data_IF_615634910298
#
_entry.id   IF_615634910298
#
_cell.length_a   1.000
_cell.length_b   1.000
_cell.length_c   1.000
_cell.angle_alpha   90.00
_cell.angle_beta   90.00
_cell.angle_gamma   90.00
#
_symmetry.space_group_name_H-M   'P 1'
#
loop_
_entity.id
_entity.type
_entity.pdbx_description
1 polymer ?
#
# COMPACT_ATOMS: atom_id res chain seq x y z
N UNK A 1 -7.96 0.81 11.85
CA UNK A 1 -6.84 0.72 11.57
C UNK A 1 -6.86 1.06 9.92
N UNK A 2 -7.51 -0.37 9.14
CA UNK A 2 -7.16 -0.24 7.16
C UNK A 2 -7.93 1.13 7.20
N UNK A 3 -8.70 1.66 7.79
CA UNK A 3 -9.61 2.67 6.90
C UNK A 3 -8.47 4.05 6.71
N UNK A 4 -7.75 4.66 8.14
CA UNK A 4 -6.57 5.15 8.59
C UNK A 4 -5.30 5.18 6.86
N UNK A 5 -4.80 3.58 7.00
CA UNK A 5 -4.11 3.67 6.04
C UNK A 5 -4.69 3.70 4.25
N UNK A 6 -5.39 4.15 4.24
CA UNK A 6 -6.36 4.08 3.31
C UNK A 6 -6.87 5.70 2.97
N UNK A 7 -7.21 6.27 3.49
CA UNK A 7 -7.20 7.26 3.75
C UNK A 7 -6.14 8.17 3.61
N UNK A 8 -5.10 7.92 4.13
CA UNK A 8 -4.04 8.43 4.23
C UNK A 8 -2.94 8.36 2.74
N UNK A 9 -3.00 7.14 2.80
CA UNK A 9 -2.71 7.05 0.90
C UNK A 9 -3.13 7.60 -0.02
N UNK A 10 -4.10 7.50 0.15
CA UNK A 10 -5.17 8.40 -0.94
C UNK A 10 -4.84 9.52 -0.69
N UNK A 11 -4.72 10.20 0.40
CA UNK A 11 -4.55 11.79 0.45
C UNK A 11 -2.59 12.29 -0.34
N UNK A 12 -1.81 11.33 -0.21
CA UNK A 12 -0.24 11.41 -0.65
C UNK A 12 -0.96 10.95 -1.89
N UNK A 13 -1.25 10.13 -2.69
CA UNK A 13 -1.58 9.90 -3.95
C UNK A 13 -1.75 10.97 -5.02
N UNK A 14 -3.26 11.25 -4.64
CA UNK A 14 -3.96 12.38 -5.26
C UNK A 14 -3.35 14.05 -5.05
N UNK A 15 -2.56 13.77 -3.52
CA UNK A 15 -1.89 15.47 -3.23
C UNK A 15 -0.46 15.74 -4.84
N UNK A 16 0.57 14.45 -4.64
CA UNK A 16 1.10 14.24 -5.57
C UNK A 16 0.58 14.34 -7.12
N UNK A 17 -0.14 14.12 -7.39
CA UNK A 17 -1.09 13.55 -8.64
C UNK A 17 -1.30 15.32 -8.69
N UNK A 18 -2.24 15.74 -7.97
CA UNK A 18 -2.34 16.81 -8.13
C UNK A 18 -1.16 18.46 -8.32
N UNK A 19 0.09 17.88 -7.28
CA UNK A 19 0.82 18.78 -7.39
C UNK A 19 1.97 18.46 -9.09
N UNK A 20 1.72 17.19 -9.45
CA UNK A 20 2.59 17.08 -10.52
C UNK A 20 2.84 18.38 -11.61
N UNK A 21 1.86 19.18 -11.87
CA UNK A 21 1.83 20.46 -12.40
C UNK A 21 2.60 21.88 -12.06
N UNK A 22 2.46 21.76 -10.76
CA UNK A 22 3.40 22.63 -10.32
C UNK A 22 4.81 22.30 -10.14
N UNK A 23 5.82 21.51 -11.00
CA UNK A 23 6.96 21.08 -10.83
C UNK A 23 7.57 22.15 -11.46
N UNK A 24 8.77 22.26 -11.55
CA UNK A 24 9.32 23.11 -12.46
C UNK A 24 9.32 22.41 -13.55
N UNK A 25 9.62 23.01 -14.90
CA UNK A 25 9.53 22.73 -16.36
C UNK A 25 8.20 22.41 -16.96
N UNK A 26 7.92 21.59 -18.04
CA UNK A 26 6.84 22.04 -18.60
C UNK A 26 5.94 21.10 -17.77
N UNK A 27 4.49 21.28 -17.64
CA UNK A 27 3.65 21.19 -16.94
C UNK A 27 2.68 19.51 -17.60
N UNK A 28 2.58 19.59 -18.91
CA UNK A 28 2.88 18.54 -19.97
C UNK A 28 3.62 16.99 -19.88
N UNK A 29 4.95 17.51 -19.81
CA UNK A 29 6.13 16.21 -20.07
C UNK A 29 5.67 16.28 -18.05
N UNK A 30 5.42 16.81 -17.18
CA UNK A 30 5.61 16.42 -16.07
C UNK A 30 4.34 15.23 -15.31
N UNK A 31 3.21 15.79 -16.14
CA UNK A 31 1.73 14.86 -15.92
C UNK A 31 2.60 13.78 -16.70
N UNK A 32 2.44 13.93 -17.96
CA UNK A 32 3.13 12.40 -18.93
C UNK A 32 3.83 11.91 -17.90
N UNK A 33 5.27 12.17 -17.44
CA UNK A 33 6.01 11.05 -16.57
C UNK A 33 5.06 10.90 -15.38
N UNK A 34 4.71 11.48 -14.99
CA UNK A 34 3.74 10.79 -13.31
C UNK A 34 2.92 9.37 -14.01
N UNK A 35 2.21 10.18 -15.44
CA UNK A 35 1.46 9.04 -15.63
C UNK A 35 2.26 7.66 -16.46
N UNK A 36 3.76 7.84 -16.95
CA UNK A 36 4.25 6.65 -17.08
C UNK A 36 4.50 6.08 -16.18
N UNK A 37 5.39 6.50 -15.31
CA UNK A 37 5.67 5.57 -13.29
C UNK A 37 5.09 4.95 -13.05
N UNK A 38 3.15 5.04 -12.91
CA UNK A 38 2.31 4.34 -12.62
C UNK A 38 2.56 2.99 -13.46
N UNK A 39 2.59 2.77 -14.73
CA UNK A 39 2.61 1.36 -15.92
C UNK A 39 3.90 0.68 -14.53
N UNK A 40 5.22 1.00 -14.36
CA UNK A 40 6.22 0.26 -14.25
C UNK A 40 5.69 -0.09 -12.09
N UNK A 41 5.30 1.07 -11.63
CA UNK A 41 4.84 1.15 -10.39
C UNK A 41 3.55 -0.26 -10.24
N UNK A 42 2.62 -0.25 -10.83
CA UNK A 42 2.07 -1.99 -10.49
C UNK A 42 2.58 -3.20 -11.28
N UNK A 43 3.75 -2.87 -12.44
CA UNK A 43 4.27 -4.01 -12.29
C UNK A 43 4.93 -4.67 -11.48
N UNK A 44 6.34 -3.98 -10.65
CA UNK A 44 6.57 -3.69 -9.69
C UNK A 44 6.29 -4.33 -8.16
N UNK A 45 4.93 -3.27 -8.26
CA UNK A 45 3.94 -4.18 -7.33
C UNK A 45 3.78 -5.33 -7.33
N UNK A 46 3.27 -5.97 -8.37
CA UNK A 46 2.37 -7.24 -9.13
C UNK A 46 3.93 -8.25 -8.77
N UNK A 47 4.78 -8.05 -9.11
CA UNK A 47 6.23 -9.00 -8.99
C UNK A 47 6.71 -9.15 -7.06
N UNK A 48 6.46 -8.00 -6.54
CA UNK A 48 6.67 -7.87 -5.04
C UNK A 48 6.07 -8.68 -4.53
N UNK A 49 4.76 -8.41 -4.50
CA UNK A 49 3.57 -9.45 -4.16
C UNK A 49 3.66 -10.67 -3.86
N UNK A 50 4.46 -11.69 -5.35
CA UNK A 50 4.20 -12.58 -5.47
C UNK A 50 5.55 -13.24 -4.53
N UNK A 51 6.59 -12.60 -4.52
CA UNK A 51 8.22 -12.95 -3.89
C UNK A 51 7.97 -12.94 -2.56
N UNK A 52 7.39 -11.67 -1.88
CA UNK A 52 7.96 -11.13 -0.40
C UNK A 52 6.98 -11.02 0.49
N UNK A 53 7.35 -11.27 1.73
CA UNK A 53 6.27 -11.06 2.81
C UNK A 53 5.27 -9.12 2.56
N UNK A 54 4.31 -9.32 2.55
CA UNK A 54 3.47 -8.16 2.16
C UNK A 54 3.84 -6.70 3.02
N UNK A 55 3.51 -7.06 4.41
CA UNK A 55 3.80 -6.32 5.80
C UNK A 55 5.06 -5.39 5.10
N UNK A 56 6.27 -5.83 4.60
CA UNK A 56 7.69 -5.87 4.45
C UNK A 56 7.80 -4.78 3.76
N UNK A 57 6.79 -5.72 2.58
CA UNK A 57 6.97 -4.49 0.92
C UNK A 57 6.54 -3.44 0.83
N UNK A 58 4.92 -3.29 1.44
CA UNK A 58 4.21 -2.23 1.60
C UNK A 58 4.64 -1.38 2.22
N UNK A 59 5.55 -1.47 4.05
CA UNK A 59 6.59 -0.50 4.64
C UNK A 59 7.38 -0.08 3.83
N UNK A 60 8.23 -0.69 3.40
CA UNK A 60 9.42 -0.34 2.48
C UNK A 60 9.44 0.59 1.28
N UNK A 61 8.38 0.00 0.90
CA UNK A 61 7.98 0.90 -0.52
C UNK A 61 7.48 2.36 -0.17
N UNK A 62 6.64 2.65 0.72
CA UNK A 62 6.34 3.67 1.59
C UNK A 62 7.24 4.90 2.49
N UNK A 63 8.34 3.71 3.15
CA UNK A 63 9.31 4.49 3.34
C UNK A 63 10.31 4.77 2.07
N UNK A 64 10.45 4.31 1.41
CA UNK A 64 11.27 4.92 0.09
C UNK A 64 10.57 5.76 -0.37
N UNK A 65 9.22 5.61 -0.33
CA UNK A 65 8.15 6.93 -1.04
C UNK A 65 8.04 7.90 -0.11
N UNK A 66 8.04 7.95 0.84
CA UNK A 66 8.25 9.14 2.30
C UNK A 66 9.29 9.38 1.92
N UNK A 67 10.43 8.88 2.22
CA UNK A 67 11.97 9.58 2.16
C UNK A 67 12.57 10.19 1.07
N UNK A 68 11.95 9.73 0.35
CA UNK A 68 12.67 10.48 -0.99
C UNK A 68 11.39 11.69 -0.95
N UNK A 69 10.33 11.85 -0.76
CA UNK A 69 9.72 13.17 -0.97
C UNK A 69 10.29 14.25 0.81
N UNK A 70 11.26 13.89 1.28
CA UNK A 70 11.60 14.37 2.89
C UNK A 70 13.07 14.55 2.35
N UNK A 71 13.80 14.09 1.67
CA UNK A 71 15.05 14.71 0.76
C UNK A 71 14.86 15.33 0.14
N UNK A 72 13.94 15.94 -0.80
CA UNK A 72 13.60 17.25 -1.59
C UNK A 72 13.86 18.57 -1.11
N UNK A 73 13.92 18.44 0.06
CA UNK A 73 14.14 20.04 0.94
C UNK A 73 15.77 20.32 1.01
N UNK A 74 16.29 19.33 0.96
CA UNK A 74 17.57 18.93 0.75
C UNK A 74 18.38 19.43 -0.26
N UNK A 75 17.60 19.47 -1.92
CA UNK A 75 17.90 19.67 -3.34
C UNK A 75 18.06 21.24 -3.20
N UNK A 76 18.89 21.37 -4.02
CA UNK A 76 19.01 23.20 -4.09
C UNK A 76 18.17 23.72 -5.20
N UNK A 77 17.57 24.60 -5.45
CA UNK A 77 16.62 24.96 -6.28
C UNK A 77 17.46 24.98 -8.01
N UNK A 78 18.65 25.04 -8.04
CA UNK A 78 19.14 24.61 -9.68
C UNK A 78 19.09 23.36 -10.08
N UNK A 79 18.84 22.38 -9.42
CA UNK A 79 18.93 21.19 -9.84
C UNK A 79 16.88 20.56 -10.27
N UNK A 80 16.73 21.10 -11.16
CA UNK A 80 15.19 21.04 -11.89
C UNK A 80 15.15 19.43 -11.83
N UNK A 81 16.18 18.64 -12.63
CA UNK A 81 16.09 17.74 -12.73
C UNK A 81 15.88 16.25 -11.49
N UNK A 82 16.72 16.65 -10.68
CA UNK A 82 16.98 15.79 -9.59
C UNK A 82 15.38 15.87 -8.79
N UNK A 83 15.25 17.15 -8.62
CA UNK A 83 13.92 17.29 -7.73
C UNK A 83 12.59 16.55 -8.42
N UNK A 84 12.44 16.66 -9.65
CA UNK A 84 11.40 15.51 -11.07
C UNK A 84 11.84 14.66 -10.50
N UNK A 85 13.31 13.56 -10.74
CA UNK A 85 13.36 11.97 -10.39
C UNK A 85 13.03 11.65 -9.29
N UNK A 86 13.21 12.52 -7.98
CA UNK A 86 12.82 12.91 -6.48
C UNK A 86 11.03 12.65 -6.39
N UNK A 87 10.58 13.08 -6.66
CA UNK A 87 8.83 13.32 -6.84
C UNK A 87 8.52 12.16 -7.83
N UNK A 88 8.93 11.74 -9.03
CA UNK A 88 8.33 10.58 -9.66
C UNK A 88 8.95 9.03 -8.87
N UNK A 89 9.85 9.04 -8.45
CA UNK A 89 10.38 7.79 -7.17
C UNK A 89 9.11 8.24 -5.76
N UNK A 90 8.82 8.86 -5.09
CA UNK A 90 7.88 9.15 -4.30
C UNK A 90 6.77 8.42 -4.91
N UNK A 91 6.17 9.23 -5.85
CA UNK A 91 4.88 8.94 -6.54
C UNK A 91 4.83 7.31 -6.78
N UNK A 92 6.09 7.01 -7.15
CA UNK A 92 6.59 4.93 -7.67
C UNK A 92 5.98 4.30 -6.56
N UNK A 93 6.71 5.18 -5.15
CA UNK A 93 6.63 3.98 -3.84
C UNK A 93 4.74 4.27 -3.44
N UNK A 94 3.91 5.62 -3.67
CA UNK A 94 2.88 5.47 -3.26
C UNK A 94 2.04 5.18 -4.13
N UNK A 95 1.56 5.09 -5.50
CA UNK A 95 0.91 4.13 -6.26
C UNK A 95 1.10 2.64 -6.14
N UNK A 96 2.50 2.07 -6.07
CA UNK A 96 2.68 0.77 -5.82
C UNK A 96 2.27 0.37 -4.51
N UNK A 97 1.79 1.05 -3.72
CA UNK A 97 1.84 0.66 -2.17
C UNK A 97 -0.25 1.37 -2.29
N UNK A 98 -0.31 1.92 -2.74
CA UNK A 98 -1.73 1.78 -3.09
C UNK A 98 -2.53 0.89 -3.83
N UNK A 99 -1.85 0.09 -4.71
CA UNK A 99 -2.34 -0.86 -6.00
C UNK A 99 -2.15 -2.46 -4.64
N UNK A 100 -1.00 -2.21 -3.84
CA UNK A 100 -0.87 -3.26 -2.88
C UNK A 100 -1.96 -3.37 -1.94
N UNK A 101 -2.14 -2.23 -1.34
CA UNK A 101 -3.56 -2.40 -0.65
C UNK A 101 -4.50 -2.87 -0.68
N UNK A 102 -5.02 -2.87 -1.78
CA UNK A 102 -6.04 -3.23 -2.30
C UNK A 102 -6.28 -5.03 -2.13
N UNK A 103 -4.76 -5.25 -2.63
CA UNK A 103 -4.84 -6.82 -2.78
C UNK A 103 -4.28 -7.27 -1.07
N UNK A 104 -3.80 -6.40 -0.19
CA UNK A 104 -3.72 -6.77 0.96
C UNK A 104 -5.11 -6.37 1.77
N UNK A 105 -6.37 -5.82 1.72
CA UNK A 105 -7.11 -5.66 2.48
C UNK A 105 -7.97 -7.07 1.69
N UNK A 106 -7.94 -7.60 0.75
CA UNK A 106 -8.59 -8.53 0.37
C UNK A 106 -8.46 -9.89 1.23
N UNK A 107 -7.23 -10.01 1.29
CA UNK A 107 -6.11 -11.09 1.72
C UNK A 107 -6.44 -11.21 3.53
N UNK A 108 -6.99 -9.87 4.34
CA UNK A 108 -7.11 -9.84 5.24
C UNK A 108 -8.40 -9.81 6.05
N UNK A 109 -9.56 -9.91 5.03
CA UNK A 109 -10.92 -10.09 5.22
C UNK A 109 -11.41 -10.82 4.78
N UNK A 110 -12.38 -11.65 5.23
CA UNK A 110 -13.05 -12.66 4.97
C UNK A 110 -13.80 -13.14 3.49
N UNK A 111 -14.05 -13.81 2.73
CA UNK A 111 -14.55 -13.81 1.69
C UNK A 111 -16.13 -13.08 1.63
N UNK A 112 -16.77 -13.40 3.00
CA UNK A 112 -18.31 -12.94 3.14
C UNK A 112 -18.09 -11.46 3.42
N UNK A 113 -16.92 -11.10 3.84
CA UNK A 113 -17.15 -9.29 3.98
C UNK A 113 -16.47 -8.75 3.02
N UNK A 114 -15.25 -9.44 2.64
CA UNK A 114 -14.48 -9.12 1.66
C UNK A 114 -14.98 -7.89 0.78
N UNK A 115 -15.70 -7.63 -0.08
CA UNK A 115 -16.89 -6.78 -0.71
C UNK A 115 -16.93 -5.80 0.08
N UNK A 116 -17.49 -5.61 1.03
CA UNK A 116 -18.11 -4.87 2.44
C UNK A 116 -16.82 -4.28 2.58
N UNK A 117 -15.50 -4.61 3.56
CA UNK A 117 -14.46 -3.98 3.58
C UNK A 117 -13.81 -2.97 2.21
N UNK A 118 -13.42 -4.10 1.03
CA UNK A 118 -12.90 -3.01 0.15
C UNK A 118 -13.71 -1.68 -0.46
N UNK A 119 -15.22 -2.04 -0.13
CA UNK A 119 -16.69 -1.26 -0.32
C UNK A 119 -15.80 0.68 0.63
N UNK A 120 -16.18 -0.33 2.27
CA UNK A 120 -16.17 0.93 3.43
C UNK A 120 -14.36 1.65 3.37
N UNK A 121 -13.21 0.62 2.95
CA UNK A 121 -11.75 1.12 2.74
C UNK A 121 -12.18 2.13 1.72
N UNK A 122 -12.36 1.93 0.21
CA UNK A 122 -12.32 2.96 -0.66
C UNK A 122 -13.40 4.25 -0.46
N UNK A 123 -14.24 3.87 0.35
CA UNK A 123 -15.19 5.23 0.82
C UNK A 123 -14.64 6.26 1.31
N UNK A 124 -12.98 5.54 2.67
CA UNK A 124 -12.02 6.21 3.29
C UNK A 124 -11.28 7.12 2.51
N UNK A 125 -10.87 6.26 1.54
CA UNK A 125 -9.73 7.04 0.10
C UNK A 125 -10.52 8.34 -0.96
N UNK A 126 -11.99 7.83 -0.61
CA UNK A 126 -12.64 9.18 -1.49
C UNK A 126 -12.21 10.60 -0.40
N UNK A 127 -13.14 10.30 0.60
CA UNK A 127 -12.42 11.15 2.04
C UNK A 127 -11.42 12.18 1.85
N UNK A 128 -10.15 10.88 1.84
CA UNK A 128 -8.60 11.64 1.66
C UNK A 128 -8.76 11.89 0.04
N UNK A 129 -9.27 11.40 -1.14
CA UNK A 129 -8.97 12.80 -2.15
C UNK A 129 -9.67 14.27 -2.01
N UNK A 130 -10.62 14.11 -1.18
CA UNK A 130 -11.37 15.46 -0.93
C UNK A 130 -10.64 16.27 -0.18
N UNK A 131 -9.80 15.82 0.54
CA UNK A 131 -8.49 16.49 1.16
C UNK A 131 -7.06 16.61 0.90
N UNK A 132 -7.36 16.02 -0.36
CA UNK A 132 -5.90 16.07 -1.22
C UNK A 132 -5.56 17.18 -1.34
N UNK A 133 -6.36 18.37 -2.42
CA UNK A 133 -6.51 19.86 -2.51
C UNK A 133 -5.42 20.88 -1.93
N UNK A 134 -6.29 20.43 -0.68
CA UNK A 134 -5.66 21.45 0.65
C UNK A 134 -4.50 21.10 0.60
N UNK A 135 -3.45 20.23 0.74
CA UNK A 135 -2.05 19.85 1.22
C UNK A 135 -1.58 20.67 0.05
N UNK A 136 -1.97 20.23 -1.10
CA UNK A 136 -1.34 21.34 -2.45
C UNK A 136 -1.54 22.76 -2.40
N UNK A 137 -2.73 23.43 -1.75
CA UNK A 137 -2.95 24.65 -1.67
C UNK A 137 -2.28 25.34 -0.09
N UNK A 138 -1.24 24.96 0.52
CA UNK A 138 -0.21 24.94 1.51
C UNK A 138 1.40 25.00 0.62
N UNK A 139 1.80 24.58 -0.62
CA UNK A 139 2.35 25.13 -1.58
C UNK A 139 2.43 26.46 -1.81
N UNK A 140 0.85 27.50 -1.88
CA UNK A 140 0.97 28.82 -1.83
C UNK A 140 1.83 29.07 -1.37
N UNK A 141 1.78 29.01 0.16
CA UNK A 141 2.93 29.39 1.25
C UNK A 141 4.90 29.18 1.08
N UNK A 142 4.35 27.92 0.86
CA UNK A 142 5.72 27.67 0.90
C UNK A 142 6.16 26.11 0.16
N UNK A 143 6.35 26.68 -1.13
CA UNK A 143 6.80 25.49 -2.36
C UNK A 143 7.33 23.80 -1.77
N UNK A 144 7.96 23.83 -0.80
CA UNK A 144 8.40 23.35 0.42
C UNK A 144 6.97 22.06 1.41
N UNK A 145 6.57 22.90 1.94
CA UNK A 145 6.19 22.60 2.57
C UNK A 145 4.85 21.21 2.23
N UNK A 146 4.13 21.33 1.19
CA UNK A 146 3.29 20.22 0.76
C UNK A 146 4.38 18.87 0.75
N UNK A 147 5.71 18.70 0.65
CA UNK A 147 6.29 17.55 0.25
C UNK A 147 6.97 16.84 1.64
N UNK A 148 7.32 17.83 2.72
CA UNK A 148 7.34 17.49 3.92
C UNK A 148 5.88 17.02 4.75
N UNK A 149 4.93 17.46 4.16
CA UNK A 149 3.69 17.25 4.92
C UNK A 149 3.03 15.56 4.48
N UNK A 150 3.27 15.62 3.18
CA UNK A 150 3.10 14.33 2.29
C UNK A 150 4.15 13.83 2.76
N UNK A 151 5.43 13.59 2.82
CA UNK A 151 6.47 12.49 2.92
C UNK A 151 6.43 12.15 4.41
N UNK A 152 6.34 12.74 5.56
CA UNK A 152 6.04 12.67 7.01
C UNK A 152 5.09 12.09 7.16
N UNK A 153 3.61 12.17 6.35
CA UNK A 153 2.41 11.41 6.27
C UNK A 153 2.72 10.00 5.83
N UNK A 154 3.43 9.60 4.93
CA UNK A 154 3.78 8.64 3.90
C UNK A 154 4.63 7.77 5.07
N UNK A 155 5.84 8.19 5.64
CA UNK A 155 6.20 7.74 6.80
C UNK A 155 5.79 7.08 7.64
N UNK A 156 4.96 7.76 8.31
CA UNK A 156 3.58 7.79 9.31
C UNK A 156 2.83 6.35 9.05
N UNK A 157 2.40 6.57 7.92
CA UNK A 157 1.87 4.69 6.93
C UNK A 157 2.23 3.72 7.37
N UNK A 158 3.69 4.07 6.64
CA UNK A 158 4.29 3.11 6.94
C UNK A 158 5.29 1.84 8.03
N UNK A 159 5.49 3.08 9.12
CA UNK A 159 5.17 2.56 10.49
C UNK A 159 3.81 2.14 11.15
N UNK A 160 3.18 2.60 10.39
CA UNK A 160 1.32 1.92 11.13
C UNK A 160 1.30 0.54 10.47
N UNK A 161 1.68 0.48 8.80
CA UNK A 161 1.59 -1.00 8.26
C UNK A 161 2.23 -1.60 9.17
N UNK A 162 3.38 -1.70 9.38
CA UNK A 162 4.13 -2.64 9.85
C UNK A 162 3.32 -2.79 11.58
N UNK A 163 2.40 -2.18 11.81
CA UNK A 163 1.71 -3.14 12.94
C UNK A 163 0.53 -3.85 12.46
N UNK A 164 0.27 -4.37 11.39
CA UNK A 164 -0.56 -4.99 10.63
C UNK A 164 0.19 -6.53 10.53
N UNK A 165 -0.49 -7.50 10.92
CA UNK A 165 -0.38 -9.09 11.32
C UNK A 165 -0.11 -9.47 9.62
N UNK A 166 1.27 -10.33 9.07
CA UNK A 166 1.56 -10.33 8.19
C UNK A 166 0.45 -11.32 7.03
N UNK A 167 0.31 -11.15 5.87
CA UNK A 167 -0.94 -12.15 5.52
C UNK A 167 -0.21 -13.09 4.24
N UNK A 168 1.17 -13.25 4.10
CA UNK A 168 2.07 -14.17 3.60
C UNK A 168 1.82 -15.68 3.77
N UNK A 169 1.79 -16.59 2.84
CA UNK A 169 1.32 -18.18 2.87
C UNK A 169 0.34 -17.98 3.56
N UNK A 170 -0.50 -17.31 4.23
CA UNK A 170 -2.02 -18.02 5.14
C UNK A 170 -3.00 -18.32 3.82
N UNK A 171 -3.89 -19.17 4.32
CA UNK A 171 -4.95 -19.68 3.38
C UNK A 171 -5.99 -18.83 4.21
N UNK A 172 -6.84 -18.14 3.00
CA UNK A 172 -7.74 -16.95 3.34
C UNK A 172 -8.89 -17.55 3.96
N UNK A 173 -9.11 -16.58 5.44
CA UNK A 173 -10.32 -17.08 6.19
C UNK A 173 -11.48 -17.15 5.71
N UNK A 174 -11.63 -18.39 5.04
CA UNK A 174 -13.52 -18.68 4.50
C UNK A 174 -13.89 -18.13 5.47
N UNK A 175 -14.26 -18.43 7.00
CA UNK A 175 -14.60 -18.09 7.90
C UNK A 175 -14.49 -16.61 9.39
N UNK A 176 -15.12 -16.00 9.97
CA UNK A 176 -15.48 -14.85 10.64
C UNK A 176 -14.63 -15.98 12.16
N UNK A 177 -14.54 -16.85 12.22
CA UNK A 177 -14.05 -17.79 13.79
C UNK A 177 -12.65 -17.83 13.08
N UNK A 178 -12.06 -18.31 12.21
CA UNK A 178 -11.18 -18.73 11.38
C UNK A 178 -10.03 -17.06 11.39
N UNK A 179 -10.75 -16.21 11.21
CA UNK A 179 -9.81 -14.94 11.25
C UNK A 179 -9.82 -14.32 12.29
N UNK A 180 -10.39 -14.63 13.55
CA UNK A 180 -10.35 -14.33 15.21
C UNK A 180 -9.38 -14.73 15.72
N UNK A 181 -9.15 -16.24 15.35
CA UNK A 181 -7.74 -17.14 15.90
C UNK A 181 -6.31 -16.09 15.58
N UNK A 182 -6.80 -15.55 14.57
CA UNK A 182 -5.03 -15.12 13.72
C UNK A 182 -5.35 -13.60 14.67
N UNK A 183 -6.12 -12.88 15.07
CA UNK A 183 -5.87 -11.73 15.08
C UNK A 183 -5.98 -12.21 16.92
N UNK A 184 -6.07 -13.16 17.32
CA UNK A 184 -5.60 -12.97 19.02
C UNK A 184 -4.36 -13.67 19.16
N UNK A 185 -3.34 -13.23 19.96
CA UNK A 185 -2.32 -13.17 20.54
C UNK A 185 -2.25 -14.96 20.69
N UNK A 186 -1.74 -15.58 19.95
CA UNK A 186 -0.66 -16.84 20.37
C UNK A 186 0.22 -17.14 20.62
N UNK A 187 0.46 -17.17 21.85
CA UNK A 187 1.97 -17.90 22.33
C UNK A 187 1.81 -18.84 21.23
N UNK A 188 2.52 -19.46 20.63
CA UNK A 188 2.67 -20.73 20.00
C UNK A 188 4.10 -21.45 21.06
N UNK A 189 3.15 -21.99 21.68
CA UNK A 189 4.51 -23.43 22.28
C UNK A 189 4.01 -24.15 21.10
N UNK A 190 5.31 -24.57 20.72
CA UNK A 190 5.30 -26.44 19.81
C UNK A 190 6.01 -27.01 21.08
N UNK A 191 5.12 -28.47 20.34
CA UNK A 191 5.68 -29.58 19.52
C UNK A 191 4.90 -29.89 18.80
N UNK A 192 4.98 -30.18 17.22
CA UNK A 192 5.94 -31.40 17.30
C UNK A 192 5.44 -33.04 17.00
N UNK A 193 5.10 -33.62 16.09
CA UNK A 193 4.91 -34.71 15.57
C UNK A 193 3.75 -36.00 15.85
N UNK A 194 2.81 -35.69 14.63
CA UNK A 194 2.44 -37.18 14.06
C UNK A 194 2.10 -37.25 12.97
N UNK A 195 3.19 -37.66 12.40
CA UNK A 195 3.07 -38.88 11.20
C UNK A 195 2.43 -39.92 11.26
N UNK A 196 1.24 -40.30 10.55
CA UNK A 196 0.96 -41.59 10.64
C UNK A 196 0.22 -41.89 9.62
N UNK A 197 0.77 -42.95 8.95
CA UNK A 197 0.44 -43.49 7.40
C UNK A 197 -0.96 -44.54 8.17
N UNK A 198 -1.67 -44.66 6.49
CA UNK A 198 -2.83 -45.95 6.64
C UNK A 198 -4.16 -45.27 7.44
N UNK A 199 -5.13 -45.82 6.49
CA UNK A 199 -5.07 -46.96 5.35
C UNK A 199 -6.47 -46.75 4.34
N UNK A 200 -5.73 -46.62 3.02
CA UNK A 200 -7.39 -47.39 1.94
C UNK A 200 -8.30 -48.40 2.20
N UNK A 201 -9.20 -48.58 1.92
CA UNK A 201 -9.66 -49.62 1.49
C UNK A 201 -11.05 -48.98 0.49
N UNK A 202 -10.85 -48.93 -0.75
CA UNK A 202 -11.46 -49.31 -2.09
C UNK A 202 -12.92 -49.89 -1.92
N UNK A 203 -13.71 -49.38 -2.71
CA UNK A 203 -14.88 -50.22 -3.52
C UNK A 203 -16.55 -50.20 -2.79
N UNK A 204 -16.96 -49.37 -3.70
CA UNK A 204 -18.59 -49.90 -3.93
C UNK A 204 -19.15 -48.70 -5.13
N UNK A 205 -18.81 -49.31 -6.04
CA UNK A 205 -18.93 -48.80 -7.45
C UNK A 205 -20.17 -50.11 -7.35
N UNK A 206 -21.40 -49.72 -7.77
CA UNK A 206 -22.29 -50.64 -8.60
C UNK A 206 -23.38 -50.15 -8.93
N UNK A 207 -23.45 -49.76 -10.33
CA UNK A 207 -25.20 -49.37 -10.92
C UNK A 207 -25.86 -50.78 -11.03
N UNK A 208 -26.75 -50.94 -10.76
CA UNK A 208 -27.96 -51.55 -11.55
C UNK A 208 -29.22 -50.99 -10.43
#
# INVERSE_FOLDING_TARGET
>A
MSLLLWMLTSVGYFALSLNAPNLHGDAYLNCFLSALIEVPAYITAWLLLRTLPRRYIIAGVLFLGGGVLLLIQFVPADYNFLSIGLVMLGKFGITSAFSMLYVFTAELYPTLVRNMAVGVTSMASRVGSIIAPYFVYLGAYNRVLPYIVMGSLTVFIGIITLFFPESFGMTLPETLEQMQKVKGFRFRKKPRDSVEKEENPKVLITSF
#
